data_IF_254579241101
#
_entry.id   IF_254579241101
#
_cell.length_a   1.000
_cell.length_b   1.000
_cell.length_c   1.000
_cell.angle_alpha   90.00
_cell.angle_beta   90.00
_cell.angle_gamma   90.00
#
_symmetry.space_group_name_H-M   'P 1'
#
loop_
_entity.id
_entity.type
_entity.pdbx_description
1 polymer ?
#
# COMPACT_ATOMS: atom_id res chain seq x y z
N UNK A 1 21.48 -10.85 14.72
CA UNK A 1 21.11 -11.92 13.62
C UNK A 1 20.79 -11.06 12.47
N UNK A 2 21.33 -12.19 11.09
CA UNK A 2 21.11 -11.72 9.87
C UNK A 2 19.81 -12.19 9.31
N UNK A 3 18.97 -10.44 9.27
CA UNK A 3 17.56 -10.65 8.70
C UNK A 3 17.82 -11.41 7.82
N UNK A 4 16.40 -12.35 7.71
CA UNK A 4 16.51 -12.87 6.13
C UNK A 4 15.73 -11.98 5.42
N UNK A 5 16.26 -11.79 3.70
CA UNK A 5 15.56 -10.75 2.95
C UNK A 5 13.93 -10.99 2.78
N UNK A 6 13.48 -10.20 2.86
CA UNK A 6 11.95 -10.02 3.05
C UNK A 6 11.46 -10.82 1.64
N UNK A 7 11.06 -11.81 1.13
CA UNK A 7 10.31 -12.33 -0.26
C UNK A 7 9.35 -12.09 -0.28
N UNK A 8 8.88 -10.42 -1.35
CA UNK A 8 7.68 -10.03 -1.64
C UNK A 8 7.03 -10.95 -2.82
N UNK A 9 5.97 -12.14 -2.29
CA UNK A 9 5.13 -12.61 -3.38
C UNK A 9 4.98 -11.65 -4.21
N UNK A 10 4.94 -11.27 -5.04
CA UNK A 10 4.22 -9.98 -5.89
C UNK A 10 3.27 -11.08 -6.83
N UNK A 11 1.61 -10.38 -6.92
CA UNK A 11 0.88 -10.91 -7.90
C UNK A 11 1.55 -11.56 -9.46
N UNK A 12 1.04 -12.23 -9.59
CA UNK A 12 2.05 -12.56 -11.37
C UNK A 12 0.68 -12.82 -11.99
N UNK A 13 -0.57 -12.83 -12.20
CA UNK A 13 -1.20 -13.47 -13.12
C UNK A 13 -1.93 -12.37 -13.59
N UNK A 14 -1.47 -10.97 -13.75
CA UNK A 14 -2.49 -10.08 -14.09
C UNK A 14 -1.92 -8.78 -15.31
N UNK A 15 -0.77 -8.74 -14.73
CA UNK A 15 -0.01 -7.53 -15.28
C UNK A 15 1.51 -7.69 -15.75
N UNK A 16 1.28 -7.38 -17.07
CA UNK A 16 2.86 -7.72 -17.84
C UNK A 16 3.55 -6.17 -17.76
N UNK A 17 2.99 -5.54 -17.23
CA UNK A 17 3.82 -4.24 -16.45
C UNK A 17 5.08 -4.87 -15.15
N UNK A 18 4.52 -5.76 -14.65
CA UNK A 18 5.60 -6.17 -13.73
C UNK A 18 6.64 -7.10 -13.64
N UNK A 19 6.19 -8.21 -15.34
CA UNK A 19 7.46 -9.19 -15.81
C UNK A 19 7.86 -8.63 -16.84
N UNK A 20 7.47 -8.09 -17.72
CA UNK A 20 7.67 -7.83 -19.09
C UNK A 20 6.92 -8.82 -19.62
N UNK A 21 7.30 -9.08 -21.43
CA UNK A 21 6.77 -9.99 -22.18
C UNK A 21 7.13 -11.31 -21.80
N UNK A 22 6.24 -12.23 -21.95
CA UNK A 22 6.59 -13.61 -21.78
C UNK A 22 7.83 -14.07 -22.71
N UNK A 23 8.40 -13.68 -22.98
CA UNK A 23 9.40 -13.43 -24.15
C UNK A 23 10.95 -12.75 -23.80
N UNK A 24 10.50 -11.78 -22.41
CA UNK A 24 11.87 -11.26 -22.43
C UNK A 24 12.87 -11.68 -21.69
N UNK A 25 14.21 -10.92 -22.51
CA UNK A 25 15.32 -11.62 -22.51
C UNK A 25 16.00 -10.98 -21.04
N UNK A 26 15.40 -9.84 -20.68
CA UNK A 26 16.25 -9.20 -19.29
C UNK A 26 15.24 -8.51 -18.39
N UNK A 27 15.39 -9.02 -17.10
CA UNK A 27 14.46 -8.56 -16.46
C UNK A 27 13.96 -7.15 -16.06
N UNK A 28 12.79 -7.15 -16.19
CA UNK A 28 12.26 -5.27 -16.42
C UNK A 28 12.46 -4.55 -15.55
N UNK A 29 12.12 -3.22 -15.93
CA UNK A 29 12.84 -1.93 -15.16
C UNK A 29 12.11 -2.27 -13.89
N UNK A 30 11.16 -2.31 -13.92
CA UNK A 30 10.27 -2.47 -12.26
C UNK A 30 11.25 -3.64 -11.56
N UNK A 31 11.60 -4.49 -11.72
CA UNK A 31 12.01 -5.93 -10.88
C UNK A 31 13.71 -5.38 -10.65
N UNK A 32 14.52 -4.73 -11.73
CA UNK A 32 15.41 -4.02 -11.47
C UNK A 32 15.46 -2.95 -9.92
N UNK A 33 14.11 -2.34 -10.36
CA UNK A 33 13.96 -1.37 -9.25
C UNK A 33 13.95 -2.02 -7.74
N UNK A 34 12.82 -2.70 -7.94
CA UNK A 34 12.66 -3.57 -6.72
C UNK A 34 14.10 -4.68 -6.01
N UNK A 35 14.92 -5.09 -6.97
CA UNK A 35 16.27 -5.60 -6.68
C UNK A 35 16.87 -4.54 -6.00
N UNK A 36 16.71 -3.52 -6.32
CA UNK A 36 17.97 -2.02 -6.17
C UNK A 36 17.83 -1.97 -4.57
N UNK A 37 16.41 -2.07 -4.01
CA UNK A 37 16.27 -1.77 -2.52
C UNK A 37 16.57 -2.89 -1.81
N UNK A 38 17.77 -2.58 -1.04
CA UNK A 38 17.98 -3.21 0.69
C UNK A 38 17.15 -4.25 1.10
N UNK A 39 17.25 -5.80 0.76
CA UNK A 39 16.23 -6.44 1.46
C UNK A 39 14.93 -6.64 0.90
N UNK A 40 14.68 -6.44 -0.29
CA UNK A 40 13.55 -6.88 -1.40
C UNK A 40 13.77 -7.75 -2.30
N UNK A 41 13.37 -8.83 -2.90
CA UNK A 41 13.48 -9.52 -4.37
C UNK A 41 12.57 -9.85 -4.41
N UNK A 42 12.33 -9.57 -6.01
CA UNK A 42 11.32 -9.59 -6.69
C UNK A 42 10.94 -11.28 -6.96
N UNK A 43 9.76 -11.86 -5.89
CA UNK A 43 9.66 -13.18 -6.57
C UNK A 43 8.41 -13.83 -7.17
N UNK A 44 8.28 -14.57 -7.88
CA UNK A 44 7.26 -15.12 -8.85
C UNK A 44 6.44 -16.29 -7.59
N UNK A 45 5.28 -16.12 -7.93
CA UNK A 45 3.88 -17.07 -6.82
C UNK A 45 4.31 -18.67 -8.09
N UNK A 46 4.85 -19.01 -7.40
CA UNK A 46 4.79 -20.93 -7.42
C UNK A 46 3.98 -21.21 -8.20
N UNK A 47 4.18 -22.23 -9.39
CA UNK A 47 3.14 -23.19 -9.71
C UNK A 47 1.82 -23.81 -9.09
N UNK A 48 0.67 -23.63 -8.92
CA UNK A 48 -0.02 -24.34 -7.99
C UNK A 48 -0.43 -23.69 -6.49
N UNK A 49 -0.01 -22.56 -6.29
CA UNK A 49 0.07 -21.89 -5.47
C UNK A 49 -1.34 -20.87 -5.48
N UNK A 50 -2.22 -21.18 -5.40
CA UNK A 50 -3.64 -20.54 -5.91
C UNK A 50 -4.10 -20.03 -4.32
N UNK A 51 -3.87 -19.99 -3.03
CA UNK A 51 -4.12 -19.28 -2.19
C UNK A 51 -3.15 -18.47 -2.05
N UNK A 52 -2.17 -17.96 -2.36
CA UNK A 52 -1.46 -16.72 -2.62
C UNK A 52 -1.89 -15.24 -2.97
N UNK A 53 -3.20 -15.97 -3.56
CA UNK A 53 -4.10 -14.63 -4.44
C UNK A 53 -5.62 -14.02 -3.42
N UNK A 54 -5.73 -15.49 -2.79
CA UNK A 54 -6.83 -15.44 -2.10
C UNK A 54 -7.13 -14.45 -1.37
N UNK A 55 -6.07 -13.81 -0.29
CA UNK A 55 -6.48 -12.73 0.25
C UNK A 55 -6.79 -11.25 -0.44
N UNK A 56 -6.30 -11.54 -1.81
CA UNK A 56 -6.14 -10.24 -2.49
C UNK A 56 -7.45 -9.78 -3.38
N UNK A 57 -7.71 -11.11 -3.16
CA UNK A 57 -8.89 -11.15 -4.20
C UNK A 57 -9.86 -10.99 -3.36
N UNK A 58 -10.12 -11.29 -2.15
CA UNK A 58 -11.03 -10.86 -1.10
C UNK A 58 -10.97 -9.20 -0.91
N UNK A 59 -9.74 -8.87 -1.10
CA UNK A 59 -9.63 -7.82 -0.25
C UNK A 59 -10.10 -6.66 -1.27
N UNK A 60 -10.30 -6.92 -2.92
CA UNK A 60 -10.85 -6.97 -4.22
C UNK A 60 -12.23 -6.49 -3.50
N UNK A 61 -12.95 -7.71 -3.74
CA UNK A 61 -14.11 -8.05 -3.81
C UNK A 61 -14.89 -7.09 -2.93
N UNK A 62 -13.97 -7.28 -1.42
CA UNK A 62 -14.57 -6.32 -0.26
C UNK A 62 -14.80 -4.37 -0.87
N UNK A 63 -13.90 -4.20 -1.49
CA UNK A 63 -13.75 -2.99 -1.89
C UNK A 63 -14.02 -2.42 -3.18
N UNK A 64 -14.40 -3.40 -3.56
CA UNK A 64 -15.31 -3.06 -5.19
C UNK A 64 -17.16 -3.02 -4.51
N UNK A 65 -17.25 -3.77 -2.93
CA UNK A 65 -19.01 -3.81 -2.83
C UNK A 65 -19.04 -2.46 -1.58
N UNK A 66 -17.86 -2.21 -0.81
CA UNK A 66 -18.08 -1.78 0.20
C UNK A 66 -17.90 0.43 -0.19
N UNK A 67 -16.74 0.26 -1.43
CA UNK A 67 -16.07 1.85 -1.65
C UNK A 67 -16.86 1.65 -3.17
N UNK A 68 -17.16 1.10 -4.01
CA UNK A 68 -16.86 1.50 -5.10
C UNK A 68 -18.79 1.49 -6.02
N UNK A 69 -18.99 0.22 -4.91
CA UNK A 69 -20.66 0.57 -5.46
C UNK A 69 -21.86 1.44 -4.77
N UNK A 70 -20.80 1.97 -3.29
CA UNK A 70 -21.58 2.60 -2.36
C UNK A 70 -21.33 4.19 -2.52
N UNK A 71 -20.04 4.21 -2.88
CA UNK A 71 -20.14 5.97 -2.84
C UNK A 71 -20.43 6.79 -4.17
N UNK A 72 -20.31 7.68 -4.63
CA UNK A 72 -20.47 8.77 -5.22
C UNK A 72 -19.41 9.60 -5.32
N UNK A 73 -18.84 9.88 -6.41
CA UNK A 73 -17.41 10.57 -6.55
C UNK A 73 -18.19 11.85 -7.34
N UNK A 74 -17.53 13.09 -7.13
CA UNK A 74 -18.31 14.49 -7.46
C UNK A 74 -16.77 15.04 -8.31
N UNK A 75 -15.44 14.35 -7.91
CA UNK A 75 -14.39 15.18 -8.79
C UNK A 75 -13.18 14.27 -8.05
N UNK A 76 -12.33 13.92 -9.08
CA UNK A 76 -10.98 13.50 -8.54
C UNK A 76 -10.40 13.50 -7.38
N UNK A 77 -10.69 14.85 -7.28
CA UNK A 77 -10.39 15.03 -5.71
C UNK A 77 -10.76 14.77 -4.61
N UNK A 78 -12.06 14.69 -4.69
CA UNK A 78 -13.81 13.77 -3.72
C UNK A 78 -12.81 12.45 -3.62
N UNK A 79 -12.60 11.62 -4.69
CA UNK A 79 -12.50 10.25 -4.89
C UNK A 79 -11.44 10.24 -4.06
N UNK A 80 -9.61 10.91 -4.49
CA UNK A 80 -8.61 10.42 -3.53
C UNK A 80 -8.57 11.07 -2.33
N UNK A 81 -9.59 11.52 -1.74
CA UNK A 81 -10.00 11.81 -0.32
C UNK A 81 -10.80 10.51 -0.10
N UNK A 82 -12.10 10.59 -0.53
CA UNK A 82 -12.68 9.23 -0.06
C UNK A 82 -11.82 8.09 -0.22
N UNK A 83 -10.83 8.04 -0.90
CA UNK A 83 -10.49 6.47 -0.89
C UNK A 83 -8.95 6.46 0.08
N UNK A 84 -8.43 7.66 0.42
CA UNK A 84 -7.38 7.44 1.29
C UNK A 84 -8.11 7.45 2.97
N UNK A 85 -9.43 7.94 3.24
CA UNK A 85 -10.24 7.68 4.35
C UNK A 85 -10.78 6.07 4.72
N UNK A 86 -11.32 5.88 3.28
CA UNK A 86 -11.45 4.11 2.76
C UNK A 86 -9.93 3.50 3.41
N UNK A 87 -9.17 3.43 2.73
CA UNK A 87 -7.87 2.60 3.15
C UNK A 87 -7.44 2.95 4.56
N UNK A 88 -7.25 3.76 5.00
CA UNK A 88 -7.20 3.78 6.50
C UNK A 88 -7.91 3.18 7.38
N UNK A 89 -9.34 3.37 6.96
CA UNK A 89 -10.78 3.08 7.81
C UNK A 89 -10.60 1.10 7.93
N UNK A 90 -10.26 0.84 6.38
CA UNK A 90 -9.92 -0.36 5.95
C UNK A 90 -8.78 -1.42 7.42
N UNK A 91 -7.49 -0.99 7.28
CA UNK A 91 -6.03 -1.11 7.63
C UNK A 91 -6.61 -0.96 9.36
N UNK A 92 -6.80 0.03 10.03
CA UNK A 92 -7.01 0.85 11.08
C UNK A 92 -8.31 0.21 11.82
N UNK A 93 -9.76 0.20 11.51
CA UNK A 93 -10.54 0.04 12.29
C UNK A 93 -11.52 -1.13 11.74
N UNK A 94 -10.98 -1.57 10.79
CA UNK A 94 -12.24 -2.87 9.90
C UNK A 94 -11.35 -4.33 10.68
N UNK A 95 -12.44 -4.81 11.20
CA UNK A 95 -11.80 -6.29 11.90
C UNK A 95 -12.45 -7.28 10.51
N UNK A 96 -11.17 -8.26 10.87
CA UNK A 96 -11.64 -9.06 10.00
C UNK A 96 -11.24 -10.74 10.96
N UNK A 97 -13.05 -10.97 10.80
CA UNK A 97 -13.61 -11.75 11.41
C UNK A 97 -12.65 -13.39 11.08
N UNK A 98 -12.79 -13.27 9.59
CA UNK A 98 -11.70 -14.87 9.19
C UNK A 98 -10.30 -14.51 9.57
N UNK A 99 -9.77 -13.85 9.97
CA UNK A 99 -8.37 -13.58 10.37
C UNK A 99 -8.20 -13.02 12.26
N UNK A 100 -8.92 -14.37 12.95
CA UNK A 100 -8.79 -13.91 14.30
C UNK A 100 -9.55 -12.96 14.89
N UNK A 101 -10.56 -12.14 13.99
CA UNK A 101 -11.28 -10.72 14.69
C UNK A 101 -10.09 -9.37 14.77
N UNK A 102 -8.77 -9.63 14.04
CA UNK A 102 -7.98 -8.74 13.89
C UNK A 102 -8.02 -7.78 12.93
N UNK A 103 -7.90 -6.32 12.86
CA UNK A 103 -7.38 -5.28 12.12
C UNK A 103 -6.02 -5.99 10.73
N UNK A 104 -6.59 -5.41 9.82
CA UNK A 104 -4.51 -5.38 9.18
C UNK A 104 -3.62 -5.15 9.73
N UNK A 105 -3.40 -3.99 10.88
CA UNK A 105 -2.60 -3.03 11.04
C UNK A 105 -2.26 -4.37 12.39
N UNK A 106 -3.31 -4.53 12.88
CA UNK A 106 -3.15 -5.54 14.19
C UNK A 106 -2.22 -6.97 13.75
N UNK A 107 -2.59 -7.69 12.64
CA UNK A 107 -1.75 -8.09 12.31
C UNK A 107 -0.33 -8.11 11.70
N UNK A 108 -0.13 -7.00 11.27
CA UNK A 108 1.28 -6.66 10.74
C UNK A 108 2.19 -6.00 11.86
N UNK A 109 1.48 -5.64 12.78
CA UNK A 109 1.85 -4.94 14.14
C UNK A 109 2.25 -6.27 15.59
N UNK A 110 1.81 -7.33 15.25
CA UNK A 110 1.87 -8.32 15.71
C UNK A 110 2.95 -9.35 15.18
N UNK A 111 2.74 -9.23 13.88
CA UNK A 111 3.94 -10.11 13.10
C UNK A 111 5.49 -9.33 13.05
N UNK A 112 5.44 -8.47 13.22
CA UNK A 112 6.63 -7.12 13.25
C UNK A 112 6.68 -5.96 13.49
N UNK A 113 6.63 -5.77 15.70
CA UNK A 113 5.97 -4.33 15.69
C UNK A 113 7.48 -3.45 15.75
N UNK A 114 8.44 -3.44 14.84
CA UNK A 114 9.09 -2.87 13.85
C UNK A 114 8.49 -1.43 12.85
N UNK A 115 7.69 -1.99 12.25
CA UNK A 115 7.27 -1.89 11.25
C UNK A 115 6.27 0.13 11.79
N UNK A 116 6.55 0.66 10.86
CA UNK A 116 6.01 1.91 11.11
C UNK A 116 4.71 1.94 10.90
N UNK A 117 3.91 2.53 11.82
CA UNK A 117 2.51 2.30 11.91
C UNK A 117 1.86 3.56 10.46
N UNK A 118 2.71 4.38 9.87
CA UNK A 118 2.83 5.08 8.76
C UNK A 118 2.01 4.27 7.64
N UNK A 119 2.57 2.82 7.40
CA UNK A 119 2.16 2.08 6.54
C UNK A 119 0.88 1.93 6.16
N UNK A 120 -0.24 1.83 7.51
CA UNK A 120 -1.70 1.31 7.58
C UNK A 120 -2.39 2.50 6.82
N UNK A 121 -1.86 4.09 7.04
CA UNK A 121 -2.92 5.17 6.43
C UNK A 121 -1.72 5.73 5.48
N UNK A 122 -1.38 4.86 4.73
CA UNK A 122 -0.91 5.42 2.89
C UNK A 122 -1.87 5.94 2.37
N UNK A 123 -2.00 7.54 1.96
CA UNK A 123 -2.46 8.19 1.14
C UNK A 123 -2.73 7.86 -0.47
N UNK A 124 -4.04 7.72 -0.70
CA UNK A 124 -4.74 7.54 -2.61
C UNK A 124 -4.19 8.46 -3.05
N UNK A 125 -3.28 8.70 -4.46
CA UNK A 125 -2.59 9.36 -4.98
C UNK A 125 -3.07 9.34 -6.07
N UNK A 126 -3.05 10.40 -7.45
CA UNK A 126 -2.70 10.21 -8.65
C UNK A 126 -1.30 10.30 -9.36
N UNK A 127 -0.88 8.76 -9.47
CA UNK A 127 0.23 8.87 -10.07
C UNK A 127 0.49 9.54 -11.44
N UNK A 128 -0.45 10.22 -12.34
CA UNK A 128 -0.63 11.06 -13.35
C UNK A 128 -0.08 12.48 -13.07
N UNK A 129 -0.72 12.37 -11.55
CA UNK A 129 -0.46 14.04 -11.26
C UNK A 129 1.42 14.10 -10.78
N UNK A 130 1.62 13.00 -10.07
CA UNK A 130 2.72 12.91 -9.45
C UNK A 130 3.72 12.92 -10.62
N UNK A 131 3.50 12.14 -11.79
CA UNK A 131 4.69 11.74 -13.35
C UNK A 131 4.13 13.66 -14.06
N UNK A 132 3.31 14.09 -13.80
CA UNK A 132 3.04 15.47 -14.56
C UNK A 132 4.28 16.41 -13.66
N UNK A 133 3.39 16.75 -12.36
CA UNK A 133 4.89 17.38 -11.56
C UNK A 133 6.27 16.72 -11.61
N UNK A 134 6.37 15.97 -11.79
CA UNK A 134 7.72 15.71 -11.85
C UNK A 134 8.22 16.07 -13.51
N UNK A 135 7.74 15.67 -14.51
CA UNK A 135 8.07 16.44 -15.58
C UNK A 135 7.90 17.97 -15.60
N UNK A 136 6.85 18.76 -15.24
CA UNK A 136 7.38 20.15 -14.98
C UNK A 136 8.78 20.42 -14.12
N UNK A 137 8.95 19.59 -13.08
CA UNK A 137 10.28 19.67 -12.61
C UNK A 137 11.57 20.02 -13.83
N UNK A 138 11.59 18.82 -14.37
CA UNK A 138 12.56 18.60 -15.42
C UNK A 138 12.74 19.61 -16.37
N UNK A 139 11.79 20.11 -17.00
CA UNK A 139 11.41 20.72 -17.78
C UNK A 139 12.45 22.10 -17.35
N UNK A 140 12.84 22.56 -16.50
CA UNK A 140 14.12 23.29 -15.79
C UNK A 140 15.39 23.65 -16.35
N UNK A 141 15.88 22.53 -17.11
CA UNK A 141 16.47 22.33 -18.15
C UNK A 141 17.51 21.19 -18.80
N UNK A 142 17.18 20.78 -19.49
CA UNK A 142 17.90 19.69 -20.75
C UNK A 142 17.62 17.99 -20.29
N UNK A 143 17.47 17.57 -21.32
CA UNK A 143 17.50 16.14 -22.15
C UNK A 143 16.06 15.44 -21.55
N UNK A 144 15.32 15.16 -22.70
CA UNK A 144 14.60 14.04 -22.82
C UNK A 144 14.60 12.57 -22.21
N UNK A 145 15.33 12.63 -20.50
CA UNK A 145 15.50 11.22 -19.69
C UNK A 145 13.95 11.32 -19.10
N UNK A 146 13.51 9.93 -18.89
CA UNK A 146 12.38 9.68 -17.50
C UNK A 146 13.38 9.85 -16.68
N UNK A 147 13.56 10.33 -15.31
CA UNK A 147 14.30 10.20 -14.23
C UNK A 147 13.33 9.62 -13.12
N UNK A 148 13.72 9.26 -12.70
CA UNK A 148 13.03 8.28 -11.32
C UNK A 148 12.73 8.91 -10.09
N UNK A 149 11.72 8.40 -9.56
CA UNK A 149 11.06 9.16 -8.42
C UNK A 149 11.47 8.60 -6.66
N UNK A 150 12.63 9.27 -6.46
CA UNK A 150 13.06 9.47 -5.27
C UNK A 150 12.07 10.43 -4.70
N UNK A 151 11.32 9.53 -3.45
CA UNK A 151 10.01 10.11 -2.50
C UNK A 151 11.73 10.50 -1.10
N UNK A 152 11.39 11.48 -0.93
CA UNK A 152 11.87 11.59 0.41
C UNK A 152 10.72 12.24 1.13
N UNK A 153 10.29 11.77 2.53
CA UNK A 153 9.09 12.09 3.31
C UNK A 153 9.70 12.54 4.09
N UNK A 154 9.24 13.48 4.33
CA UNK A 154 9.89 15.12 5.13
C UNK A 154 8.62 15.02 6.33
N UNK A 155 9.34 14.87 7.93
CA UNK A 155 9.32 14.60 8.95
C UNK A 155 7.98 15.51 10.00
N UNK A 156 7.50 16.24 9.00
CA UNK A 156 6.56 17.26 9.63
C UNK A 156 4.93 16.71 9.81
N UNK A 157 4.44 15.59 9.05
CA UNK A 157 3.25 15.41 9.14
C UNK A 157 3.39 14.43 10.43
N UNK A 158 4.24 14.01 11.27
CA UNK A 158 4.59 12.62 12.15
C UNK A 158 3.81 13.39 13.59
N UNK A 159 3.91 14.53 13.48
CA UNK A 159 3.54 15.24 15.31
C UNK A 159 1.71 15.14 14.97
N UNK A 160 0.82 15.58 14.08
CA UNK A 160 -0.36 15.99 14.21
C UNK A 160 -1.18 14.36 13.92
N UNK A 161 -0.32 13.04 13.20
CA UNK A 161 -0.81 11.97 12.87
C UNK A 161 -0.68 11.24 14.20
N UNK A 162 0.25 11.71 15.04
CA UNK A 162 0.06 10.76 16.73
C UNK A 162 -0.72 11.40 17.49
N UNK A 163 -0.86 12.35 17.11
CA UNK A 163 -1.84 12.88 17.92
C UNK A 163 -3.33 12.32 17.37
N UNK A 164 -3.72 12.27 16.37
CA UNK A 164 -4.94 11.64 15.95
C UNK A 164 -4.83 9.97 15.90
N UNK A 165 -3.73 9.77 16.29
CA UNK A 165 -3.68 8.21 16.67
C UNK A 165 -3.98 7.78 17.89
N UNK A 166 -3.67 8.64 18.97
CA UNK A 166 -3.37 8.92 20.26
C UNK A 166 -4.97 9.31 20.71
N UNK A 167 -5.71 10.31 20.38
CA UNK A 167 -7.06 10.73 20.25
C UNK A 167 -7.88 9.22 20.06
N UNK A 168 -7.99 8.31 19.16
CA UNK A 168 -8.33 7.71 18.69
C UNK A 168 -8.31 6.48 19.29
N UNK A 169 -7.37 6.01 20.12
CA UNK A 169 -6.86 5.28 20.92
C UNK A 169 -7.65 5.56 21.85
N UNK A 170 -7.47 6.59 22.70
CA UNK A 170 -8.08 7.28 24.41
C UNK A 170 -9.61 7.38 24.44
N UNK A 171 -10.04 7.38 23.34
CA UNK A 171 -11.64 7.29 22.97
C UNK A 171 -12.18 6.00 22.52
N UNK A 172 -11.15 5.11 22.53
CA UNK A 172 -11.87 3.75 21.83
C UNK A 172 -11.33 2.70 22.93
N UNK A 173 -10.75 2.77 24.01
CA UNK A 173 -10.46 1.96 25.20
C UNK A 173 -11.49 2.61 26.66
N UNK A 174 -12.70 2.79 26.09
CA UNK A 174 -13.44 2.62 27.77
C UNK A 174 -14.82 2.53 27.55
N UNK A 175 -15.24 1.12 27.58
CA UNK A 175 -16.22 -0.20 27.64
C UNK A 175 -16.03 -1.07 27.15
N UNK A 176 -15.29 -1.67 28.02
CA UNK A 176 -15.50 -2.77 28.98
C UNK A 176 -16.37 -2.83 29.73
N UNK A 177 -17.62 -3.11 29.10
CA UNK A 177 -18.64 -3.26 29.97
C UNK A 177 -19.22 -4.88 30.19
N UNK A 178 -18.61 -5.76 31.53
CA UNK A 178 -18.73 -7.01 31.72
C UNK A 178 -20.45 -6.86 32.12
N UNK A 179 -21.66 -7.73 30.86
CA UNK A 179 -22.41 -8.39 31.67
C UNK A 179 -21.88 -10.27 31.26
#
# INVERSE_FOLDING_TARGET
>A
MRGRPYKLPLPNRQWSESIGSWSAKHPSIFIQTVNSEKGLVHDTIPPGAHTYQADIETAHGIIENEFYEIETFSSPQAFLAKATQYVTWFNVARINGYKGNKTPWEIIHERDPTISPQIAIFQAMSLDQIWRKKLARLTKGGYDLIPYPYFSLKSETDEKIKACIQFQLDTGLSKTNKL
#
